data_IF_252683072811
#
_entry.id   IF_252683072811
#
_cell.length_a   1.000
_cell.length_b   1.000
_cell.length_c   1.000
_cell.angle_alpha   90.00
_cell.angle_beta   90.00
_cell.angle_gamma   90.00
#
_symmetry.space_group_name_H-M   'P 1'
#
loop_
_entity.id
_entity.type
_entity.pdbx_description
1 polymer ?
#
# COMPACT_ATOMS: atom_id res chain seq x y z
N UNK A 1 -2.04 16.87 -15.16
CA UNK A 1 -1.91 16.37 -14.16
C UNK A 1 -3.55 16.18 -13.35
N UNK A 2 -3.62 15.21 -12.48
CA UNK A 2 -5.26 15.69 -11.89
C UNK A 2 -5.20 15.62 -10.16
N UNK A 3 -5.36 16.97 -9.91
CA UNK A 3 -5.16 17.23 -8.32
C UNK A 3 -5.76 15.84 -7.63
N UNK A 4 -5.52 15.53 -6.65
CA UNK A 4 -6.26 14.54 -5.63
C UNK A 4 -7.61 14.85 -5.23
N UNK A 5 -7.20 16.09 -5.09
CA UNK A 5 -9.16 17.01 -4.82
C UNK A 5 -10.02 16.81 -5.84
N UNK A 6 -10.92 16.47 -5.34
CA UNK A 6 -12.06 16.36 -6.82
C UNK A 6 -12.94 17.34 -6.26
N UNK A 7 -13.95 17.88 -7.59
CA UNK A 7 -14.79 19.01 -7.29
C UNK A 7 -16.03 17.92 -6.84
N UNK A 8 -16.13 16.58 -7.26
CA UNK A 8 -17.42 16.29 -7.37
C UNK A 8 -17.35 14.54 -6.49
N UNK A 9 -17.78 13.93 -6.12
CA UNK A 9 -17.77 12.33 -5.56
C UNK A 9 -16.43 11.86 -6.27
N UNK A 10 -15.93 10.86 -5.58
CA UNK A 10 -15.23 9.42 -6.63
C UNK A 10 -16.22 8.67 -7.50
N UNK A 11 -16.23 8.45 -8.66
CA UNK A 11 -16.70 7.56 -9.47
C UNK A 11 -16.44 6.33 -9.12
N UNK A 12 -17.38 5.04 -9.24
CA UNK A 12 -16.88 3.91 -9.03
C UNK A 12 -15.62 3.64 -9.94
N UNK A 13 -14.99 2.45 -9.42
CA UNK A 13 -13.64 2.06 -9.99
C UNK A 13 -13.89 1.54 -11.22
N UNK A 14 -13.21 1.84 -12.24
CA UNK A 14 -13.33 1.78 -13.87
C UNK A 14 -12.85 0.24 -14.12
N UNK A 15 -12.79 -0.36 -15.33
CA UNK A 15 -12.68 -1.64 -15.43
C UNK A 15 -10.72 -1.64 -15.51
N UNK A 16 -10.47 -2.56 -15.08
CA UNK A 16 -8.82 -2.66 -14.58
C UNK A 16 -8.04 -2.24 -15.95
N UNK A 17 -6.90 -1.50 -16.56
CA UNK A 17 -6.54 -1.03 -17.68
C UNK A 17 -4.83 -2.01 -17.73
N UNK A 18 -5.04 -2.93 -19.00
CA UNK A 18 -4.27 -4.13 -19.28
C UNK A 18 -3.80 -3.45 -19.89
N UNK A 19 -2.09 -3.51 -19.58
CA UNK A 19 -1.22 -3.15 -20.56
C UNK A 19 -0.04 -3.88 -20.81
N UNK A 20 -0.17 -3.87 -22.08
CA UNK A 20 0.84 -5.19 -22.36
C UNK A 20 2.31 -5.06 -22.57
N UNK A 21 2.83 -5.24 -21.79
CA UNK A 21 4.28 -5.79 -21.71
C UNK A 21 4.87 -6.63 -22.35
N UNK A 22 5.71 -6.60 -23.26
CA UNK A 22 6.32 -7.96 -23.86
C UNK A 22 7.09 -8.15 -23.11
N UNK A 23 7.67 -9.35 -22.61
CA UNK A 23 9.03 -9.86 -21.75
C UNK A 23 8.52 -10.17 -20.84
N UNK A 24 7.13 -9.86 -20.20
CA UNK A 24 6.76 -9.35 -18.51
C UNK A 24 7.11 -11.20 -18.25
N UNK A 25 6.40 -11.75 -18.97
CA UNK A 25 6.18 -13.13 -18.76
C UNK A 25 7.58 -14.11 -17.77
N UNK A 26 8.86 -13.60 -19.18
CA UNK A 26 9.75 -14.06 -18.82
C UNK A 26 10.38 -13.14 -17.92
N UNK A 27 10.56 -12.32 -17.42
CA UNK A 27 10.55 -11.40 -16.23
C UNK A 27 10.36 -12.06 -15.32
N UNK A 28 8.67 -12.12 -15.03
CA UNK A 28 8.35 -13.13 -13.80
C UNK A 28 8.77 -14.01 -13.63
N UNK A 29 8.56 -14.79 -14.99
CA UNK A 29 9.62 -16.17 -14.43
C UNK A 29 11.15 -16.19 -13.71
N UNK A 30 11.60 -15.59 -14.30
CA UNK A 30 13.28 -14.90 -13.50
C UNK A 30 13.16 -14.73 -11.88
N UNK A 31 12.08 -13.26 -12.02
CA UNK A 31 11.44 -13.55 -10.24
C UNK A 31 11.31 -14.51 -9.30
N UNK A 32 10.50 -15.49 -9.98
CA UNK A 32 9.91 -16.70 -9.32
C UNK A 32 10.59 -17.63 -9.37
N UNK A 33 11.99 -17.60 -9.96
CA UNK A 33 12.52 -19.29 -10.36
C UNK A 33 13.02 -19.52 -8.92
N UNK A 34 13.87 -18.53 -7.74
CA UNK A 34 14.41 -18.28 -6.53
C UNK A 34 13.27 -19.34 -5.84
N UNK A 35 11.89 -19.07 -5.78
CA UNK A 35 10.84 -19.45 -4.99
C UNK A 35 10.47 -20.86 -5.65
N UNK A 36 10.26 -21.25 -6.51
CA UNK A 36 10.07 -22.23 -7.64
C UNK A 36 11.00 -22.98 -6.89
N UNK A 37 12.48 -23.16 -7.51
CA UNK A 37 13.35 -23.72 -6.52
C UNK A 37 13.26 -24.40 -5.17
N UNK A 38 12.90 -23.53 -4.50
CA UNK A 38 12.39 -23.71 -2.97
C UNK A 38 11.36 -24.70 -2.99
N UNK A 39 10.53 -25.15 -3.74
CA UNK A 39 9.66 -25.84 -4.36
C UNK A 39 9.81 -26.89 -5.12
N UNK A 40 11.04 -26.94 -5.29
CA UNK A 40 11.96 -28.13 -5.88
C UNK A 40 11.44 -28.16 -7.81
N UNK A 41 10.90 -27.14 -8.24
CA UNK A 41 10.43 -26.62 -9.46
C UNK A 41 11.99 -25.60 -10.02
N UNK A 42 12.97 -26.79 -11.28
CA UNK A 42 13.60 -26.39 -12.08
C UNK A 42 13.10 -25.15 -13.34
N UNK A 43 13.19 -23.98 -13.24
CA UNK A 43 12.72 -23.03 -14.31
C UNK A 43 13.34 -23.54 -15.91
N UNK A 44 14.55 -23.66 -15.51
CA UNK A 44 15.21 -24.47 -16.82
C UNK A 44 14.90 -25.94 -17.37
N UNK A 45 15.16 -26.40 -16.21
CA UNK A 45 14.62 -28.30 -16.85
C UNK A 45 13.43 -28.62 -15.60
N UNK A 46 12.57 -28.12 -16.43
CA UNK A 46 10.69 -28.36 -15.44
C UNK A 46 10.70 -30.34 -15.94
N UNK A 47 11.07 -30.69 -14.67
CA UNK A 47 10.59 -32.35 -14.10
C UNK A 47 9.87 -32.11 -12.87
N UNK A 48 8.44 -32.09 -13.32
CA UNK A 48 7.35 -32.33 -12.17
C UNK A 48 6.92 -33.49 -12.73
N UNK A 49 5.82 -34.04 -11.80
CA UNK A 49 5.03 -35.14 -12.12
C UNK A 49 3.50 -35.18 -13.01
N UNK A 50 3.15 -33.82 -12.73
CA UNK A 50 1.98 -33.16 -13.23
C UNK A 50 1.66 -32.16 -13.37
N UNK A 51 0.93 -31.45 -14.01
CA UNK A 51 0.50 -30.00 -14.04
C UNK A 51 -0.09 -29.42 -13.28
N UNK A 52 -0.66 -30.27 -12.09
CA UNK A 52 -1.76 -29.78 -11.39
C UNK A 52 -0.28 -29.51 -10.26
N UNK A 53 1.11 -30.16 -10.15
CA UNK A 53 1.53 -29.96 -8.92
C UNK A 53 2.69 -28.62 -9.58
N UNK A 54 3.11 -28.40 -10.52
CA UNK A 54 3.41 -27.41 -11.25
C UNK A 54 2.33 -25.38 -10.44
N UNK A 55 1.35 -25.88 -11.49
CA UNK A 55 0.38 -24.74 -10.87
C UNK A 55 0.14 -24.77 -9.36
N UNK A 56 0.30 -25.30 -8.66
CA UNK A 56 0.41 -25.45 -6.94
C UNK A 56 1.78 -24.81 -6.98
N UNK A 57 2.81 -25.30 -7.34
CA UNK A 57 4.18 -24.43 -7.34
C UNK A 57 4.12 -23.19 -7.10
N UNK A 58 3.80 -22.87 -8.62
CA UNK A 58 3.08 -21.10 -9.15
C UNK A 58 2.70 -20.44 -8.46
N UNK A 59 1.68 -21.08 -8.00
CA UNK A 59 0.90 -20.27 -7.24
C UNK A 59 1.05 -19.55 -5.54
N UNK A 60 1.77 -20.45 -5.58
CA UNK A 60 2.73 -20.65 -4.21
C UNK A 60 3.61 -19.27 -3.91
N UNK A 61 4.37 -19.53 -5.02
CA UNK A 61 5.86 -18.96 -5.27
C UNK A 61 5.16 -17.58 -5.88
N UNK A 62 4.27 -17.22 -6.90
CA UNK A 62 3.58 -16.04 -6.99
C UNK A 62 2.74 -14.97 -5.67
N UNK A 63 1.99 -16.08 -5.30
CA UNK A 63 1.90 -15.15 -3.70
C UNK A 63 2.96 -14.87 -2.46
N UNK A 64 3.95 -15.69 -3.12
CA UNK A 64 4.96 -15.44 -1.85
C UNK A 64 5.74 -14.02 -2.10
N UNK A 65 6.29 -14.15 -3.51
CA UNK A 65 6.57 -12.99 -3.83
C UNK A 65 5.89 -12.04 -3.72
N UNK A 66 4.37 -11.68 -4.34
CA UNK A 66 3.38 -10.85 -3.94
C UNK A 66 3.71 -10.04 -2.67
N UNK A 67 3.63 -10.90 -1.90
CA UNK A 67 3.58 -10.81 -0.46
C UNK A 67 5.02 -10.05 0.28
N UNK A 68 6.34 -10.50 -0.58
CA UNK A 68 7.49 -9.32 -0.46
C UNK A 68 7.15 -8.44 -0.72
N UNK A 69 6.47 -8.28 -1.64
CA UNK A 69 6.18 -6.74 -2.14
C UNK A 69 5.25 -5.87 -1.61
N UNK A 70 4.94 -6.18 -0.46
CA UNK A 70 4.01 -5.83 0.16
C UNK A 70 4.26 -5.37 1.67
N UNK A 71 5.55 -6.25 2.07
CA UNK A 71 6.10 -6.29 3.42
C UNK A 71 7.37 -5.89 3.14
N UNK A 72 7.64 -4.47 2.72
CA UNK A 72 9.40 -4.44 2.55
C UNK A 72 10.37 -4.05 3.59
N UNK A 73 11.69 -4.45 3.18
CA UNK A 73 12.71 -4.52 3.92
C UNK A 73 13.71 -3.60 4.08
N UNK A 74 14.72 -3.24 4.80
CA UNK A 74 15.73 -2.39 4.47
C UNK A 74 15.61 -0.82 3.24
N UNK A 75 16.60 -1.01 2.35
CA UNK A 75 16.12 0.37 2.13
C UNK A 75 15.19 0.57 1.09
N UNK A 76 14.39 -0.11 0.78
CA UNK A 76 13.05 -0.44 0.26
C UNK A 76 12.20 -0.11 1.07
N UNK A 77 12.43 -0.17 2.31
CA UNK A 77 11.44 0.06 3.44
C UNK A 77 11.65 1.94 3.94
N UNK A 78 12.72 1.88 4.02
CA UNK A 78 13.27 3.31 4.47
C UNK A 78 12.37 4.31 3.36
N UNK A 79 12.67 3.92 2.18
CA UNK A 79 12.30 4.88 1.33
C UNK A 79 10.69 5.02 1.16
N UNK A 80 9.96 4.43 1.41
CA UNK A 80 8.68 4.05 0.84
C UNK A 80 8.50 5.22 2.65
N UNK A 81 8.83 4.44 3.52
CA UNK A 81 8.44 5.35 4.73
C UNK A 81 8.93 6.98 4.71
N UNK A 82 9.93 7.10 4.04
CA UNK A 82 10.26 8.82 4.02
C UNK A 82 9.26 9.11 3.46
N UNK A 83 8.99 8.68 1.58
CA UNK A 83 8.14 9.16 0.95
C UNK A 83 6.54 9.58 2.00
N UNK A 84 6.24 8.18 2.55
CA UNK A 84 4.87 8.48 3.41
C UNK A 84 4.76 9.47 4.08
N UNK A 85 5.88 9.93 4.80
CA UNK A 85 5.89 10.93 6.01
C UNK A 85 6.05 12.16 5.07
N UNK A 86 6.38 12.64 3.77
CA UNK A 86 6.39 13.95 2.99
C UNK A 86 4.92 13.59 2.80
N UNK A 87 3.90 13.04 2.01
CA UNK A 87 2.68 13.02 1.73
C UNK A 87 1.76 13.26 3.27
N UNK A 88 2.10 12.35 4.02
CA UNK A 88 1.38 12.78 5.15
C UNK A 88 1.55 14.54 5.34
N UNK A 89 2.90 14.91 5.85
CA UNK A 89 3.32 16.37 5.67
C UNK A 89 2.12 17.38 4.93
N UNK A 90 2.42 16.98 3.64
CA UNK A 90 1.85 17.90 2.32
C UNK A 90 0.43 18.09 2.57
N UNK A 91 -0.77 16.48 3.22
CA UNK A 91 -1.66 16.77 2.82
C UNK A 91 -2.19 17.16 4.36
N UNK A 92 -1.72 17.50 5.43
CA UNK A 92 -1.69 18.12 6.24
C UNK A 92 -1.75 19.60 6.45
N UNK A 93 -1.12 19.99 4.97
CA UNK A 93 -0.65 21.76 5.02
C UNK A 93 -1.74 21.89 4.22
N UNK A 94 -2.61 21.18 3.48
CA UNK A 94 -3.26 21.32 2.55
C UNK A 94 -2.56 21.58 1.24
N UNK A 95 -1.99 21.05 1.03
CA UNK A 95 -0.90 21.35 -0.33
C UNK A 95 -0.95 19.86 -0.99
N UNK A 96 -2.22 19.78 -1.56
CA UNK A 96 -2.47 18.82 -2.63
C UNK A 96 -2.05 18.80 -3.54
N UNK A 97 -1.01 19.78 -4.01
CA UNK A 97 -0.59 19.42 -5.40
C UNK A 97 0.81 18.60 -5.21
N UNK A 98 1.28 19.36 -3.79
CA UNK A 98 2.67 18.92 -3.50
C UNK A 98 2.61 17.08 -3.51
N UNK A 99 1.46 16.62 -2.85
CA UNK A 99 1.27 15.58 -2.52
C UNK A 99 0.54 14.89 -3.56
N UNK A 100 0.13 15.45 -4.19
CA UNK A 100 -0.11 14.52 -5.84
C UNK A 100 1.07 14.54 -6.51
N UNK A 101 2.16 15.20 -6.41
CA UNK A 101 3.73 15.53 -7.01
C UNK A 101 4.38 14.41 -6.73
N UNK A 102 4.48 13.64 -5.38
CA UNK A 102 4.91 13.03 -4.63
C UNK A 102 4.32 11.21 -4.86
N UNK A 103 3.63 11.52 -4.85
CA UNK A 103 2.20 10.31 -5.43
C UNK A 103 2.65 9.73 -6.91
N UNK A 104 2.82 10.96 -7.68
CA UNK A 104 3.17 10.48 -8.80
C UNK A 104 5.02 10.21 -9.14
N UNK A 105 5.40 9.95 -8.45
CA UNK A 105 6.74 9.99 -8.34
C UNK A 105 7.15 8.37 -7.75
N UNK A 106 5.66 7.57 -7.01
CA UNK A 106 6.18 6.34 -6.39
C UNK A 106 5.94 5.45 -7.27
N UNK A 107 7.00 4.87 -7.96
CA UNK A 107 6.86 3.70 -8.62
C UNK A 107 5.95 2.33 -8.70
N UNK A 108 5.28 1.95 -10.12
CA UNK A 108 4.86 0.45 -9.87
C UNK A 108 5.99 -0.30 -9.07
N UNK A 109 7.24 -0.38 -9.67
CA UNK A 109 7.89 -1.59 -9.36
C UNK A 109 9.22 -0.72 -9.28
N UNK A 110 10.94 -1.18 -8.73
CA UNK A 110 11.69 -0.38 -8.47
C UNK A 110 12.91 -1.53 -8.31
N UNK A 111 13.02 -2.12 -9.77
CA UNK A 111 14.50 -3.42 -9.46
C UNK A 111 15.20 -2.84 -8.69
N UNK A 112 15.96 -1.88 -8.77
CA UNK A 112 17.41 -1.08 -7.97
C UNK A 112 17.04 -0.86 -6.30
N UNK A 113 16.02 -0.34 -6.15
CA UNK A 113 15.41 -0.15 -4.75
C UNK A 113 15.83 1.58 -5.01
N UNK A 114 16.03 1.83 -5.48
CA UNK A 114 16.46 3.42 -5.75
C UNK A 114 14.58 4.40 -5.94
N UNK A 115 13.67 3.91 -5.99
CA UNK A 115 12.37 4.26 -5.50
C UNK A 115 11.70 3.91 -4.91
N UNK A 116 10.60 4.40 -4.12
CA UNK A 116 9.55 3.95 -3.53
C UNK A 116 8.49 3.45 -4.45
N UNK A 117 8.11 2.11 -4.11
CA UNK A 117 7.53 1.36 -4.57
C UNK A 117 5.51 1.28 -4.04
N UNK A 118 4.66 1.53 -5.18
CA UNK A 118 3.21 1.53 -5.08
C UNK A 118 2.90 0.68 -3.52
N UNK A 119 3.41 -0.52 -4.39
CA UNK A 119 3.42 -2.13 -3.21
C UNK A 119 3.78 -2.16 -1.89
N UNK A 120 5.20 -1.14 -2.09
CA UNK A 120 5.56 -1.32 -0.32
C UNK A 120 4.88 0.09 0.28
N UNK A 121 4.93 1.44 -0.22
CA UNK A 121 3.75 2.11 0.50
C UNK A 121 2.39 1.73 0.60
N UNK A 122 1.62 1.28 0.14
CA UNK A 122 0.42 0.42 0.73
C UNK A 122 0.55 -0.54 1.82
N UNK A 123 1.87 -1.13 1.43
CA UNK A 123 1.54 -2.47 2.47
C UNK A 123 2.31 -1.95 3.94
N UNK A 124 3.15 -0.86 3.75
CA UNK A 124 3.15 -0.07 5.39
C UNK A 124 2.07 0.66 6.00
N UNK A 125 1.82 1.21 4.79
CA UNK A 125 0.54 1.81 5.64
C UNK A 125 -0.82 1.33 6.16
N UNK A 126 -1.14 -0.06 5.09
CA UNK A 126 -2.23 -1.01 5.85
C UNK A 126 -1.74 -1.69 6.81
N UNK A 127 0.42 -2.27 7.34
CA UNK A 127 0.29 -2.74 8.09
C UNK A 127 0.29 -1.87 9.64
N UNK A 128 1.01 -0.66 9.17
CA UNK A 128 0.33 0.57 10.85
C UNK A 128 -0.66 1.13 11.21
N UNK A 129 -1.83 1.07 9.99
CA UNK A 129 -2.98 0.94 10.23
C UNK A 129 -3.80 -0.33 10.50
N UNK A 130 -3.82 -0.80 10.50
CA UNK A 130 -4.30 -2.20 11.23
C UNK A 130 -3.75 -2.39 12.99
N UNK A 131 -2.30 -1.69 13.33
CA UNK A 131 -1.75 -1.76 14.87
C UNK A 131 -2.67 -1.14 15.26
N UNK A 132 -2.51 0.14 14.68
CA UNK A 132 -2.96 1.38 15.19
C UNK A 132 -4.68 1.07 15.60
N UNK A 133 -5.66 1.54 14.25
CA UNK A 133 -6.66 1.40 14.86
C UNK A 133 -7.34 -0.02 14.95
N UNK A 134 -6.73 -1.10 15.18
CA UNK A 134 -7.08 -2.25 16.15
C UNK A 134 -6.83 -2.33 17.40
N UNK A 135 -5.83 -1.43 17.87
CA UNK A 135 -5.97 -1.24 19.11
C UNK A 135 -5.06 -1.70 19.27
N UNK A 136 -3.73 -2.74 18.70
CA UNK A 136 -2.56 -3.24 18.65
C UNK A 136 -1.23 -3.04 19.34
N UNK A 137 -1.12 -1.19 18.92
CA UNK A 137 -0.02 -0.51 19.07
C UNK A 137 -0.43 0.46 20.73
N UNK A 138 0.62 -0.26 21.29
CA UNK A 138 0.49 0.55 22.69
C UNK A 138 0.81 2.00 22.86
N UNK A 139 1.37 2.53 22.45
CA UNK A 139 1.94 4.10 22.26
C UNK A 139 0.69 4.86 20.92
N UNK A 140 -0.19 4.00 20.61
CA UNK A 140 -1.20 4.93 19.93
C UNK A 140 -2.13 5.77 21.41
N UNK A 141 -3.02 6.41 21.11
CA UNK A 141 -4.48 6.92 22.12
C UNK A 141 -5.27 5.81 21.69
N UNK A 142 -5.91 5.69 22.79
CA UNK A 142 -6.70 4.49 23.59
C UNK A 142 -8.03 4.98 22.54
N UNK A 143 -8.42 4.09 21.30
CA UNK A 143 -9.38 3.69 20.58
C UNK A 143 -9.45 4.78 19.43
N UNK A 144 -7.98 5.05 19.27
CA UNK A 144 -7.63 6.17 18.04
C UNK A 144 -8.70 5.63 16.73
N UNK A 145 -8.95 4.63 16.00
CA UNK A 145 -10.08 4.06 15.16
C UNK A 145 -11.11 4.71 15.33
N UNK A 146 -11.79 4.64 16.31
CA UNK A 146 -13.79 5.35 16.52
C UNK A 146 -13.23 6.87 16.39
N UNK A 147 -12.39 7.69 16.08
CA UNK A 147 -12.20 9.22 15.90
C UNK A 147 -11.54 9.76 15.03
N UNK A 148 -11.01 8.44 13.89
CA UNK A 148 -10.38 8.75 12.68
C UNK A 148 -11.07 9.04 11.86
N UNK A 149 -11.31 10.13 11.45
CA UNK A 149 -12.03 10.43 10.27
C UNK A 149 -11.66 10.84 8.58
N UNK A 150 -11.68 10.39 7.57
CA UNK A 150 -11.34 11.19 6.62
C UNK A 150 -11.56 13.04 6.64
N UNK A 151 -10.62 13.89 5.88
CA UNK A 151 -10.45 15.14 5.91
C UNK A 151 -11.96 15.45 4.78
N UNK A 152 -12.99 16.00 5.15
CA UNK A 152 -13.65 16.52 4.67
C UNK A 152 -13.37 16.87 3.05
N UNK A 153 -14.69 16.85 2.26
CA UNK A 153 -14.74 17.38 0.67
C UNK A 153 -14.50 15.57 -0.16
N UNK A 154 -14.29 15.89 -1.46
CA UNK A 154 -14.25 14.78 -2.55
C UNK A 154 -12.39 14.74 -2.66
N UNK A 155 -12.09 13.68 -2.58
CA UNK A 155 -10.79 12.83 -3.10
C UNK A 155 -10.52 11.89 -4.02
N UNK A 156 -9.44 12.01 -4.64
CA UNK A 156 -9.22 10.28 -5.51
C UNK A 156 -8.77 9.44 -4.27
N UNK A 157 -9.33 8.23 -4.64
CA UNK A 157 -8.60 7.19 -3.77
C UNK A 157 -9.48 7.18 -2.38
N UNK A 158 -10.80 7.94 -2.41
CA UNK A 158 -11.52 8.78 -0.82
C UNK A 158 -12.67 7.12 -0.54
N UNK A 159 -12.56 6.62 -1.88
CA UNK A 159 -13.42 4.93 -1.46
C UNK A 159 -12.51 3.78 -1.25
N UNK A 160 -11.54 4.09 -1.73
CA UNK A 160 -10.33 2.76 -1.07
C UNK A 160 -10.09 3.43 -0.08
N UNK A 161 -9.93 4.85 0.87
CA UNK A 161 -9.72 5.03 2.23
C UNK A 161 -10.99 4.69 3.25
N UNK A 162 -12.10 5.09 2.79
CA UNK A 162 -13.20 4.13 3.60
C UNK A 162 -12.89 2.95 4.30
N UNK A 163 -12.80 1.81 2.55
CA UNK A 163 -12.77 0.66 3.20
C UNK A 163 -11.79 -0.13 3.44
N UNK A 164 -10.50 1.23 3.41
CA UNK A 164 -9.45 0.94 4.60
C UNK A 164 -9.94 0.94 5.73
N UNK A 165 -10.07 2.20 6.33
CA UNK A 165 -10.27 2.75 7.80
C UNK A 165 -11.19 1.65 8.17
N UNK A 166 -12.26 1.14 7.73
CA UNK A 166 -13.28 -0.03 7.62
C UNK A 166 -12.48 -1.26 8.60
N UNK A 167 -12.14 -1.23 7.06
CA UNK A 167 -10.95 -3.28 7.98
C UNK A 167 -9.99 -2.95 8.31
N UNK A 168 -9.19 -1.35 8.80
CA UNK A 168 -8.29 -1.23 9.79
C UNK A 168 -8.69 -1.40 11.20
N UNK A 169 -9.74 -0.37 11.34
CA UNK A 169 -10.57 -0.85 12.78
C UNK A 169 -10.56 -2.15 13.51
N UNK A 170 -10.32 -3.15 12.51
CA UNK A 170 -11.08 -4.55 12.64
C UNK A 170 -9.25 -5.22 12.84
N UNK A 171 -8.11 -4.76 12.36
CA UNK A 171 -6.94 -5.22 12.29
C UNK A 171 -6.84 -6.22 11.21
N UNK A 172 -7.32 -6.10 9.77
CA UNK A 172 -7.89 -7.03 8.56
C UNK A 172 -7.57 -5.93 7.52
N UNK A 173 -7.00 -4.75 7.26
CA UNK A 173 -6.45 -4.35 6.12
C UNK A 173 -5.85 -4.78 5.15
N UNK A 174 -4.75 -5.03 5.59
CA UNK A 174 -3.34 -6.00 5.05
C UNK A 174 -3.76 -7.44 4.56
N UNK A 175 -4.67 -8.18 5.39
CA UNK A 175 -5.11 -9.51 4.99
C UNK A 175 -5.90 -9.38 3.85
N UNK A 176 -6.64 -7.91 3.74
CA UNK A 176 -7.83 -8.16 2.83
C UNK A 176 -7.27 -7.25 1.51
N UNK A 177 -6.04 -7.13 1.47
CA UNK A 177 -5.07 -6.10 -0.06
C UNK A 177 -5.75 -6.73 -1.45
N UNK A 178 -5.50 -8.47 -1.44
CA UNK A 178 -6.28 -8.72 -2.43
C UNK A 178 -7.57 -8.17 -3.58
N UNK A 179 -8.11 -8.79 -1.90
CA UNK A 179 -10.00 -8.11 -2.23
C UNK A 179 -10.13 -6.23 -2.72
N UNK A 180 -8.94 -5.64 -1.60
CA UNK A 180 -9.08 -4.25 -1.85
C UNK A 180 -8.55 -3.65 -3.30
N UNK A 181 -7.82 -4.32 -3.99
CA UNK A 181 -6.89 -3.95 -4.99
C UNK A 181 -7.76 -4.57 -6.28
N UNK A 182 -8.62 -5.72 -6.14
CA UNK A 182 -9.29 -6.11 -7.14
C UNK A 182 -10.84 -5.25 -7.41
N UNK A 183 -10.60 -4.91 -5.92
CA UNK A 183 -12.67 -4.04 -6.08
C UNK A 183 -12.30 -2.37 -6.35
N UNK A 184 -10.79 -1.89 -6.02
CA UNK A 184 -10.72 -0.59 -5.91
C UNK A 184 -9.69 0.34 -7.22
N UNK A 185 -8.79 -0.65 -7.60
CA UNK A 185 -7.08 -0.93 -8.65
C UNK A 185 -6.10 -0.84 -7.69
N UNK A 186 -5.00 -0.61 -7.68
CA UNK A 186 -3.84 -0.58 -7.29
C UNK A 186 -3.47 0.95 -6.95
N UNK A 187 -3.51 1.99 -8.11
CA UNK A 187 -3.78 3.39 -7.76
C UNK A 187 -4.18 4.24 -6.90
N UNK A 188 -5.92 3.98 -6.93
CA UNK A 188 -6.77 4.19 -6.14
C UNK A 188 -6.84 4.10 -4.30
N UNK A 189 -6.28 2.29 -4.06
CA UNK A 189 -5.30 2.11 -3.11
C UNK A 189 -4.57 2.43 -2.49
N UNK A 190 -3.17 3.29 -3.31
CA UNK A 190 -2.26 4.03 -3.05
C UNK A 190 -2.74 5.77 -2.76
N UNK A 191 -3.63 6.49 -3.45
CA UNK A 191 -3.83 7.59 -2.45
C UNK A 191 -4.93 7.26 -1.78
N UNK A 192 -5.85 6.43 -1.76
CA UNK A 192 -6.56 6.21 -0.42
C UNK A 192 -5.70 6.02 1.05
N UNK A 193 -4.39 4.84 0.83
CA UNK A 193 -3.66 4.65 1.70
C UNK A 193 -3.03 6.00 2.20
N UNK A 194 -3.33 6.73 1.64
CA UNK A 194 -2.18 8.08 2.03
C UNK A 194 -3.25 9.07 2.73
N UNK A 195 -4.41 9.25 2.02
CA UNK A 195 -5.81 9.78 2.71
C UNK A 195 -5.71 9.02 4.30
N UNK A 196 -5.99 7.68 4.36
CA UNK A 196 -5.91 7.16 5.49
C UNK A 196 -5.04 6.93 6.61
N UNK A 197 -4.00 7.10 6.10
CA UNK A 197 -2.63 7.60 6.75
C UNK A 197 -2.76 8.84 7.70
N UNK A 198 -2.54 9.79 6.75
CA UNK A 198 -2.75 11.43 6.81
C UNK A 198 -3.87 11.55 8.10
N UNK A 199 -5.44 11.20 7.77
CA UNK A 199 -6.48 10.98 8.76
C UNK A 199 -6.29 10.88 10.55
N UNK A 200 -5.43 9.06 10.30
CA UNK A 200 -5.16 8.98 11.36
C UNK A 200 -3.94 9.60 12.40
N UNK A 201 -2.69 10.20 11.73
CA UNK A 201 -1.69 10.63 12.07
C UNK A 201 -2.52 11.99 12.84
N UNK A 202 -3.13 13.04 11.94
CA UNK A 202 -3.79 14.07 12.18
C UNK A 202 -4.61 14.37 13.52
N UNK A 203 -5.60 12.85 13.40
CA UNK A 203 -6.33 12.58 14.65
C UNK A 203 -5.61 12.39 15.78
N UNK A 204 -4.65 11.42 15.66
CA UNK A 204 -3.55 11.02 16.87
C UNK A 204 -2.75 12.56 17.43
N UNK A 205 -2.40 13.56 16.48
CA UNK A 205 -1.79 14.75 16.58
C UNK A 205 -2.67 15.46 17.58
N UNK A 206 -3.61 15.92 17.32
CA UNK A 206 -5.07 16.60 17.60
C UNK A 206 -5.11 16.27 19.58
N UNK A 207 -5.34 15.13 19.41
CA UNK A 207 -5.45 14.20 20.49
C UNK A 207 -4.22 14.51 21.37
N UNK A 208 -3.25 14.35 21.07
CA UNK A 208 -1.82 14.27 22.19
C UNK A 208 -1.36 16.03 22.07
N UNK A 209 -1.73 16.55 21.21
CA UNK A 209 -0.72 17.97 20.85
C UNK A 209 0.67 17.63 20.03
N UNK A 210 0.82 16.31 20.32
CA UNK A 210 1.98 16.54 19.38
C UNK A 210 2.17 17.04 17.56
N UNK A 211 2.70 17.69 16.74
CA UNK A 211 3.10 18.07 15.53
C UNK A 211 3.57 16.99 15.12
N UNK A 212 2.41 17.11 13.79
CA UNK A 212 2.54 16.10 12.55
C UNK A 212 3.59 15.76 12.21
N UNK A 213 4.84 16.93 12.00
CA UNK A 213 5.88 16.03 11.62
C UNK A 213 7.09 15.46 12.52
N UNK A 214 6.69 15.58 13.48
CA UNK A 214 7.24 15.24 15.06
C UNK A 214 6.77 13.99 14.92
N UNK A 215 5.44 13.62 14.89
CA UNK A 215 4.47 12.45 14.85
C UNK A 215 5.02 10.94 13.70
N UNK A 216 4.69 11.73 12.91
CA UNK A 216 5.08 10.98 11.55
C UNK A 216 6.50 10.74 11.62
N UNK A 217 7.21 11.51 12.08
CA UNK A 217 8.74 10.88 12.04
C UNK A 217 8.96 9.68 13.16
N UNK A 218 7.90 9.69 14.27
CA UNK A 218 8.05 8.87 14.88
C UNK A 218 7.25 7.76 15.20
N UNK A 219 6.13 7.73 14.35
CA UNK A 219 5.17 6.25 14.14
C UNK A 219 5.01 6.33 12.69
N UNK A 220 5.30 6.50 11.56
CA UNK A 220 5.75 6.14 10.89
C UNK A 220 7.08 5.36 10.30
N UNK A 221 7.07 4.25 10.85
CA UNK A 221 8.71 3.87 10.69
C UNK A 221 8.74 2.07 9.85
#
# INVERSE_FOLDING_TARGET
MANMRRRDPEPPPGPPRIEFKPGMANDLLRELAPLLAEEGVDVDNIDVPDMQTLQRAMNRATERHNMALFTPVGDTRELAVATLRLIVEALTDDDTNLATAILDQVAPESPDNSAPTVSACIGITLGLLDDWLGGHDPTTPTRLGDRVRLPKGHWLGERAARDILALAGKGQAFLSLGPLIARQGGQHVLYGSALALTAAIRTWSNETGTPVPQLARTAIR
#
